data_IF_727732374159
#
_entry.id   IF_727732374159
#
_cell.length_a   1.000
_cell.length_b   1.000
_cell.length_c   1.000
_cell.angle_alpha   90.00
_cell.angle_beta   90.00
_cell.angle_gamma   90.00
#
_symmetry.space_group_name_H-M   'P 1'
#
loop_
_entity.id
_entity.type
_entity.pdbx_description
1 polymer ?
#
# COMPACT_ATOMS: atom_id res chain seq x y z
N UNK A 1 7.25 -27.86 4.85
CA UNK A 1 7.21 -26.56 3.54
C UNK A 1 5.46 -27.11 2.93
N UNK A 2 4.80 -26.07 2.88
CA UNK A 2 3.13 -26.72 2.33
C UNK A 2 3.16 -25.57 0.84
N UNK A 3 3.47 -26.26 0.08
CA UNK A 3 3.07 -25.13 -1.12
C UNK A 3 1.65 -25.66 -1.49
N UNK A 4 0.96 -24.47 -2.02
CA UNK A 4 -0.60 -24.57 -2.67
C UNK A 4 -1.06 -23.60 -3.52
N UNK A 5 -1.80 -23.30 -4.71
CA UNK A 5 -2.31 -22.49 -5.40
C UNK A 5 -3.38 -22.29 -5.76
N UNK A 6 -4.24 -21.89 -7.06
CA UNK A 6 -5.68 -21.59 -7.18
C UNK A 6 -6.44 -22.77 -7.58
N UNK A 7 -5.83 -24.06 -7.17
CA UNK A 7 -6.26 -25.37 -7.65
C UNK A 7 -5.42 -26.61 -8.76
N UNK A 8 -6.45 -27.27 -9.11
CA UNK A 8 -5.45 -28.24 -9.82
C UNK A 8 -4.59 -27.86 -11.49
N UNK A 9 -5.45 -26.32 -11.22
CA UNK A 9 -5.18 -26.01 -12.89
C UNK A 9 -3.36 -25.39 -13.51
N UNK A 10 -3.20 -25.22 -11.84
CA UNK A 10 -2.46 -24.13 -11.61
C UNK A 10 -0.99 -24.85 -10.92
N UNK A 11 0.23 -25.07 -12.08
CA UNK A 11 1.26 -25.60 -11.55
C UNK A 11 2.45 -24.74 -10.91
N UNK A 12 1.88 -23.64 -10.49
CA UNK A 12 2.89 -22.74 -9.84
C UNK A 12 3.36 -23.11 -8.29
N UNK A 13 2.67 -24.01 -7.67
CA UNK A 13 2.89 -24.68 -6.90
C UNK A 13 3.74 -26.16 -6.66
N UNK A 14 3.49 -26.50 -7.98
CA UNK A 14 4.46 -27.73 -7.76
C UNK A 14 5.88 -27.42 -8.56
N UNK A 15 6.02 -25.85 -9.31
CA UNK A 15 7.35 -25.64 -9.51
C UNK A 15 7.77 -24.79 -8.31
N UNK A 16 7.24 -24.22 -7.67
CA UNK A 16 7.88 -23.85 -6.56
C UNK A 16 8.39 -24.66 -5.62
N UNK A 17 7.44 -25.84 -5.21
CA UNK A 17 7.95 -27.12 -4.37
C UNK A 17 9.30 -28.19 -5.03
N UNK A 18 9.14 -27.98 -6.22
CA UNK A 18 10.73 -28.39 -6.82
C UNK A 18 11.71 -27.49 -6.48
N UNK A 19 11.31 -26.52 -6.22
CA UNK A 19 12.56 -25.36 -6.51
C UNK A 19 13.23 -25.66 -4.91
N UNK A 20 12.09 -25.78 -4.01
CA UNK A 20 12.46 -26.01 -2.61
C UNK A 20 13.11 -27.32 -2.33
N UNK A 21 12.81 -28.24 -3.07
CA UNK A 21 13.50 -29.64 -2.99
C UNK A 21 15.03 -29.74 -3.53
N UNK A 22 15.13 -28.66 -4.68
CA UNK A 22 16.53 -28.56 -5.02
C UNK A 22 17.60 -27.76 -4.29
N UNK A 23 16.66 -26.72 -3.15
CA UNK A 23 17.46 -26.36 -2.13
C UNK A 23 17.72 -26.72 -0.93
N UNK A 24 17.34 -28.25 -1.22
CA UNK A 24 17.50 -29.06 -0.04
C UNK A 24 16.69 -29.27 1.17
N UNK A 25 15.43 -28.69 0.97
CA UNK A 25 14.36 -29.18 1.84
C UNK A 25 14.16 -30.40 1.70
N UNK A 26 13.66 -31.00 3.03
CA UNK A 26 13.43 -32.48 3.02
C UNK A 26 12.22 -32.98 3.02
N UNK A 27 11.41 -31.46 3.60
CA UNK A 27 9.68 -31.75 4.02
C UNK A 27 8.88 -30.93 3.13
N UNK A 28 8.69 -31.33 1.91
CA UNK A 28 7.72 -30.33 1.02
C UNK A 28 6.71 -31.35 0.34
N UNK A 29 5.52 -30.38 0.69
CA UNK A 29 4.51 -31.25 0.40
C UNK A 29 3.24 -29.88 -0.91
N UNK A 30 2.91 -30.30 -1.65
CA UNK A 30 2.17 -29.81 -2.13
C UNK A 30 0.43 -30.36 -2.46
N UNK A 31 -0.29 -29.20 -1.93
CA UNK A 31 -1.62 -29.47 -1.86
C UNK A 31 -2.64 -28.81 -3.35
N UNK A 32 -2.18 -30.06 -4.21
CA UNK A 32 -3.10 -29.13 -5.55
C UNK A 32 -4.28 -29.32 -6.07
N UNK A 33 -5.07 -29.56 -4.86
CA UNK A 33 -6.30 -28.96 -4.77
C UNK A 33 -6.49 -27.47 -4.41
N UNK A 34 -5.59 -27.13 -3.80
CA UNK A 34 -5.29 -25.70 -3.39
C UNK A 34 -6.33 -24.91 -2.82
N UNK A 35 -5.97 -23.67 -2.83
CA UNK A 35 -6.39 -22.66 -1.90
C UNK A 35 -8.53 -23.02 -1.34
N UNK A 36 -8.90 -23.07 -2.89
CA UNK A 36 -10.67 -23.33 -2.55
C UNK A 36 -11.11 -24.05 -2.14
N UNK A 37 -10.23 -25.30 -2.49
CA UNK A 37 -10.26 -26.54 -1.31
C UNK A 37 -9.79 -26.92 0.34
N UNK A 38 -9.14 -26.17 0.80
CA UNK A 38 -8.93 -25.83 1.81
C UNK A 38 -10.39 -24.93 2.75
N UNK A 39 -10.20 -23.70 1.69
CA UNK A 39 -11.20 -22.98 1.83
C UNK A 39 -12.71 -23.42 2.61
N UNK A 40 -13.00 -24.42 1.52
CA UNK A 40 -14.44 -25.11 1.82
C UNK A 40 -14.34 -26.18 2.99
N UNK A 41 -13.18 -26.34 3.30
CA UNK A 41 -12.87 -27.71 4.08
C UNK A 41 -12.97 -26.88 5.76
N UNK A 42 -12.05 -25.71 5.73
CA UNK A 42 -11.88 -24.98 7.29
C UNK A 42 -12.31 -23.50 7.22
N UNK A 43 -13.16 -22.96 5.99
CA UNK A 43 -13.46 -21.76 6.27
C UNK A 43 -12.17 -20.82 6.00
N UNK A 44 -12.67 -19.54 5.59
CA UNK A 44 -11.65 -18.55 5.36
C UNK A 44 -10.33 -18.52 6.40
N UNK A 45 -8.95 -19.28 6.22
CA UNK A 45 -8.23 -18.78 7.20
C UNK A 45 -7.74 -17.34 7.76
N UNK A 46 -7.13 -16.94 8.51
CA UNK A 46 -7.21 -15.60 9.48
C UNK A 46 -6.58 -14.65 8.42
N UNK A 47 -5.77 -15.27 7.82
CA UNK A 47 -5.71 -14.48 6.44
C UNK A 47 -6.43 -14.11 5.33
N UNK A 48 -7.44 -14.66 5.10
CA UNK A 48 -8.41 -14.82 3.93
C UNK A 48 -9.31 -13.47 4.08
N UNK A 49 -9.47 -12.71 4.82
CA UNK A 49 -9.95 -11.25 5.02
C UNK A 49 -9.16 -10.21 4.31
N UNK A 50 -7.85 -10.48 4.31
CA UNK A 50 -7.01 -10.07 3.21
C UNK A 50 -6.76 -10.43 1.60
N UNK A 51 -7.21 -11.81 0.81
CA UNK A 51 -7.28 -12.02 0.02
C UNK A 51 -9.12 -11.72 -0.77
N UNK A 52 -9.49 -11.23 -0.11
CA UNK A 52 -11.26 -11.18 -0.34
C UNK A 52 -11.27 -9.75 -0.78
N UNK A 53 -10.48 -9.10 -1.31
CA UNK A 53 -9.90 -7.84 -2.07
C UNK A 53 -8.42 -7.63 -2.92
N UNK A 54 -7.72 -7.73 -3.35
CA UNK A 54 -6.35 -6.89 -4.03
C UNK A 54 -7.10 -5.96 -4.17
N UNK A 55 -8.56 -5.86 -4.96
CA UNK A 55 -9.14 -3.94 -5.22
C UNK A 55 -8.67 -3.29 -4.45
N UNK A 56 -7.48 -2.49 -4.32
CA UNK A 56 -7.49 -1.77 -3.81
C UNK A 56 -8.46 -0.98 -3.44
N UNK A 57 -9.15 -0.47 -1.80
CA UNK A 57 -10.13 0.23 -1.39
C UNK A 57 -11.06 1.40 -2.63
N UNK A 58 -11.59 1.22 -2.99
CA UNK A 58 -11.91 2.61 -3.69
C UNK A 58 -11.38 4.56 -3.36
N UNK A 59 -10.08 4.42 -4.25
CA UNK A 59 -9.86 5.75 -3.84
C UNK A 59 -11.08 6.98 -4.19
N UNK A 60 -12.03 7.23 -3.23
CA UNK A 60 -13.16 8.10 -3.53
C UNK A 60 -12.09 9.36 -3.48
N UNK A 61 -12.57 10.11 -4.62
CA UNK A 61 -12.21 11.78 -4.75
C UNK A 61 -12.63 12.66 -4.06
N UNK A 62 -11.70 13.29 -3.37
CA UNK A 62 -12.27 14.61 -2.37
C UNK A 62 -13.07 15.61 -3.49
N UNK A 63 -13.11 17.03 -3.01
CA UNK A 63 -13.58 18.00 -3.19
C UNK A 63 -12.85 18.73 -4.55
N UNK A 64 -11.60 18.49 -4.11
CA UNK A 64 -10.75 19.48 -5.49
C UNK A 64 -9.99 17.97 -5.83
N UNK A 65 -9.54 18.52 -7.24
CA UNK A 65 -8.99 17.46 -8.33
C UNK A 65 -7.62 17.31 -7.65
N UNK A 66 -7.68 15.60 -7.99
CA UNK A 66 -6.26 15.08 -7.34
C UNK A 66 -6.37 14.96 -5.57
N UNK A 67 -7.44 15.09 -4.81
CA UNK A 67 -7.77 14.84 -3.67
C UNK A 67 -8.27 13.44 -3.34
N UNK A 68 -7.87 12.96 -2.67
CA UNK A 68 -8.72 11.68 -1.95
C UNK A 68 -9.26 11.95 -0.34
N UNK A 69 -10.77 11.40 -0.52
CA UNK A 69 -11.32 11.72 0.67
C UNK A 69 -10.65 11.41 2.32
N UNK A 70 -10.79 11.83 3.59
CA UNK A 70 -10.43 11.35 4.12
C UNK A 70 -10.81 10.09 5.18
N UNK A 71 -12.22 9.79 5.09
CA UNK A 71 -12.68 8.78 4.95
C UNK A 71 -12.43 7.64 4.03
N UNK A 72 -11.82 7.87 3.00
CA UNK A 72 -11.64 6.62 1.75
C UNK A 72 -9.79 6.49 2.11
N UNK A 73 -9.08 7.50 2.57
CA UNK A 73 -7.44 6.95 2.92
C UNK A 73 -7.79 6.51 4.21
N UNK A 74 -8.22 6.71 5.35
CA UNK A 74 -8.55 5.80 6.53
C UNK A 74 -8.81 4.60 6.25
N UNK A 75 -10.09 4.42 5.25
CA UNK A 75 -10.33 3.24 5.16
C UNK A 75 -8.88 2.08 4.82
N UNK A 76 -8.21 2.68 3.25
CA UNK A 76 -6.74 2.19 2.99
C UNK A 76 -5.80 1.95 4.25
N UNK A 77 -5.96 2.54 4.78
CA UNK A 77 -5.18 2.67 6.40
C UNK A 77 -5.10 1.42 7.40
N UNK A 78 -6.74 1.09 6.78
CA UNK A 78 -7.07 0.23 8.04
C UNK A 78 -7.07 -1.23 7.47
N UNK A 79 -7.65 -1.42 5.85
CA UNK A 79 -7.96 -2.52 5.31
C UNK A 79 -6.98 -2.87 4.25
N UNK A 80 -6.11 -1.83 3.78
CA UNK A 80 -5.35 -2.25 2.26
C UNK A 80 -4.54 -1.25 2.98
N UNK A 81 -3.26 -1.49 3.83
CA UNK A 81 -2.35 -0.37 3.42
C UNK A 81 -1.20 -0.58 2.60
N UNK A 82 -0.79 -1.77 2.23
CA UNK A 82 0.00 -2.08 1.27
C UNK A 82 -0.74 -2.44 0.03
N UNK A 83 -2.17 -1.55 -0.31
CA UNK A 83 -2.69 -1.50 -1.74
C UNK A 83 -1.95 0.24 -2.44
N UNK A 84 -1.24 0.73 -1.79
CA UNK A 84 -0.78 2.01 -2.16
C UNK A 84 0.59 2.50 -1.87
N UNK A 85 1.26 3.28 -2.10
CA UNK A 85 2.31 3.84 -1.33
C UNK A 85 1.89 4.98 -0.93
N UNK A 86 2.48 5.02 0.03
CA UNK A 86 2.05 6.42 1.36
C UNK A 86 3.49 7.34 0.98
N UNK A 87 3.59 8.78 0.69
CA UNK A 87 4.60 9.01 0.88
C UNK A 87 3.91 10.65 1.72
N UNK A 88 5.20 10.68 2.60
CA UNK A 88 5.23 12.19 3.65
C UNK A 88 5.97 12.91 2.57
N UNK A 89 5.39 13.92 2.53
CA UNK A 89 5.86 14.90 2.03
C UNK A 89 6.75 16.50 2.88
N UNK A 90 6.53 15.77 4.23
CA UNK A 90 7.11 16.70 4.92
C UNK A 90 8.56 16.48 5.36
N UNK A 91 9.52 17.81 5.90
CA UNK A 91 10.21 17.08 6.41
C UNK A 91 11.54 16.44 7.12
N UNK A 92 12.33 16.00 7.20
CA UNK A 92 12.53 14.60 7.64
C UNK A 92 12.41 14.66 9.42
N UNK A 93 13.02 15.68 9.91
CA UNK A 93 12.54 15.98 11.37
C UNK A 93 11.10 15.55 11.54
N UNK A 94 9.77 16.12 10.91
CA UNK A 94 8.78 16.07 11.06
C UNK A 94 8.53 14.46 11.02
N UNK A 95 8.78 13.55 9.96
CA UNK A 95 8.58 12.38 9.90
C UNK A 95 9.28 11.58 10.84
N UNK A 96 10.31 11.91 11.61
CA UNK A 96 10.82 11.35 12.84
C UNK A 96 9.97 11.27 14.01
N UNK A 97 9.71 12.48 13.95
CA UNK A 97 8.44 12.82 15.17
C UNK A 97 7.28 12.29 15.27
N UNK A 98 6.80 11.08 13.68
CA UNK A 98 5.44 10.68 13.64
C UNK A 98 5.29 10.56 12.34
N UNK A 99 4.53 9.36 11.75
CA UNK A 99 4.04 9.42 10.55
C UNK A 99 3.13 8.08 10.29
N UNK A 100 2.70 7.83 9.23
CA UNK A 100 1.81 6.59 8.99
C UNK A 100 2.20 5.48 8.87
N UNK A 101 2.22 4.60 9.41
CA UNK A 101 2.86 2.97 9.10
C UNK A 101 3.31 2.36 7.96
N UNK A 102 4.14 2.53 7.83
CA UNK A 102 4.68 2.13 5.93
C UNK A 102 5.10 3.12 5.03
N UNK A 103 5.18 4.33 6.18
CA UNK A 103 5.08 5.63 4.79
C UNK A 103 6.45 5.75 4.72
N UNK A 104 7.19 6.64 3.51
CA UNK A 104 8.38 6.69 2.71
C UNK A 104 8.53 8.16 3.15
N UNK A 105 9.39 8.28 3.36
CA UNK A 105 9.60 10.25 3.52
C UNK A 105 10.47 10.65 2.23
N UNK A 106 10.20 11.48 1.50
CA UNK A 106 10.23 12.22 0.15
C UNK A 106 9.92 13.62 0.58
N UNK A 107 10.59 14.43 1.14
CA UNK A 107 10.25 15.75 1.40
C UNK A 107 10.34 16.87 0.17
N UNK A 108 8.94 17.69 -0.03
CA UNK A 108 8.59 18.06 -1.04
C UNK A 108 9.77 19.32 -1.77
N UNK A 109 10.69 19.75 -0.40
CA UNK A 109 11.69 20.91 -0.88
C UNK A 109 13.11 19.85 -1.64
N UNK A 110 13.00 18.56 -1.66
CA UNK A 110 14.23 18.05 -2.32
C UNK A 110 13.39 17.15 -3.38
N UNK A 111 12.14 16.90 -3.91
CA UNK A 111 11.10 15.67 -4.73
C UNK A 111 11.44 15.90 -6.03
N UNK A 112 11.71 17.24 -6.65
CA UNK A 112 12.10 17.21 -7.85
C UNK A 112 13.41 16.44 -8.38
N UNK A 113 14.18 16.88 -7.44
CA UNK A 113 15.68 16.12 -7.49
C UNK A 113 15.67 14.53 -7.52
N UNK A 114 14.50 13.98 -6.44
CA UNK A 114 14.22 12.48 -6.78
C UNK A 114 12.90 12.22 -7.26
N UNK A 115 12.29 12.78 -8.18
CA UNK A 115 10.58 12.34 -8.70
C UNK A 115 11.07 10.81 -9.41
N UNK A 116 12.43 10.81 -9.77
CA UNK A 116 12.38 9.16 -10.42
C UNK A 116 12.28 8.23 -10.06
N UNK A 117 12.44 8.32 -8.31
CA UNK A 117 12.76 7.68 -7.28
C UNK A 117 11.21 6.44 -6.87
N UNK A 118 10.63 7.71 -7.40
CA UNK A 118 9.16 7.61 -6.94
C UNK A 118 9.05 5.47 -7.22
N UNK A 119 8.01 4.74 -6.42
CA UNK A 119 7.56 3.65 -7.16
C UNK A 119 6.48 4.14 -8.23
N UNK A 120 6.11 3.08 -9.04
CA UNK A 120 5.10 3.09 -10.35
C UNK A 120 4.16 1.89 -10.01
N UNK A 121 4.77 0.88 -9.24
CA UNK A 121 3.78 -0.59 -9.24
C UNK A 121 2.46 -0.15 -8.56
N UNK A 122 2.31 0.94 -8.07
CA UNK A 122 0.98 1.00 -7.08
C UNK A 122 0.46 2.61 -7.20
N UNK A 123 -0.50 2.67 -6.85
CA UNK A 123 -1.13 4.69 -6.75
C UNK A 123 -0.42 5.12 -5.58
N UNK A 124 0.01 6.00 -5.70
CA UNK A 124 0.77 7.24 -4.71
C UNK A 124 -0.15 8.10 -4.15
N UNK A 125 -0.33 7.99 -2.82
CA UNK A 125 -1.17 8.90 -2.06
C UNK A 125 0.10 10.28 -1.14
N UNK A 126 0.15 10.88 -1.71
CA UNK A 126 0.90 12.03 -1.13
C UNK A 126 0.27 12.73 0.35
N UNK A 127 0.75 13.02 1.11
CA UNK A 127 0.24 13.60 2.39
C UNK A 127 0.77 14.55 3.19
N UNK A 128 0.97 15.37 4.17
CA UNK A 128 2.03 16.46 4.57
C UNK A 128 0.87 16.91 5.75
N UNK A 129 1.24 18.06 6.83
CA UNK A 129 0.83 18.53 8.19
C UNK A 129 -0.87 19.11 7.70
N UNK A 130 -1.20 19.64 6.02
CA UNK A 130 -2.01 20.61 6.21
C UNK A 130 -2.18 20.70 4.83
N UNK A 131 -1.98 19.53 4.05
CA UNK A 131 -2.83 19.54 2.70
C UNK A 131 -1.62 20.62 1.58
N UNK A 132 -1.10 21.71 1.69
CA UNK A 132 -0.29 22.30 1.10
C UNK A 132 0.55 22.03 -0.07
N UNK A 133 1.65 21.41 0.88
CA UNK A 133 2.98 20.53 0.56
C UNK A 133 2.64 19.12 -0.33
N UNK A 134 1.23 18.38 -0.12
CA UNK A 134 1.02 17.14 -0.29
C UNK A 134 0.56 17.74 -2.19
N UNK A 135 -0.04 18.86 -2.10
CA UNK A 135 -0.86 19.15 -3.31
C UNK A 135 0.19 19.42 -4.44
N UNK A 136 1.45 20.21 -3.88
CA UNK A 136 2.83 20.81 -4.62
C UNK A 136 3.18 19.76 -4.97
N UNK A 137 3.64 18.38 -3.64
CA UNK A 137 4.10 17.28 -4.59
C UNK A 137 3.30 16.17 -5.66
N UNK A 138 2.44 16.25 -5.76
CA UNK A 138 1.07 15.73 -6.52
C UNK A 138 1.16 16.86 -8.06
N UNK A 139 0.88 18.04 -8.12
CA UNK A 139 1.76 18.45 -9.05
C UNK A 139 2.98 18.43 -9.94
N UNK A 140 3.69 18.71 -8.95
CA UNK A 140 5.25 17.83 -9.34
C UNK A 140 5.44 16.51 -10.27
N UNK A 141 4.47 15.81 -9.48
CA UNK A 141 4.53 14.45 -9.80
C UNK A 141 3.74 14.40 -11.15
N UNK A 142 2.95 15.24 -11.76
CA UNK A 142 1.93 15.28 -12.37
C UNK A 142 2.59 16.12 -13.74
N UNK A 143 3.33 17.03 -13.64
CA UNK A 143 4.41 17.61 -14.37
C UNK A 143 5.66 16.57 -15.08
N UNK A 144 6.18 16.10 -14.11
CA UNK A 144 7.58 15.27 -14.32
C UNK A 144 6.88 13.69 -14.73
N UNK A 145 6.13 12.97 -14.16
CA UNK A 145 5.72 11.73 -14.26
C UNK A 145 4.64 11.64 -14.04
N UNK A 146 3.77 12.03 -15.04
CA UNK A 146 2.30 11.94 -15.55
C UNK A 146 1.69 10.69 -15.57
N UNK A 147 2.86 9.35 -15.96
CA UNK A 147 2.39 7.93 -16.14
C UNK A 147 1.81 7.85 -14.77
N UNK A 148 2.42 8.33 -12.93
CA UNK A 148 2.02 7.72 -11.92
C UNK A 148 1.00 8.23 -11.97
N UNK A 149 -0.04 6.82 -11.00
CA UNK A 149 -1.16 7.14 -10.54
C UNK A 149 -1.03 8.02 -8.92
N UNK A 150 -1.47 9.12 -9.05
CA UNK A 150 -1.36 9.67 -7.98
C UNK A 150 -3.06 10.50 -7.31
N UNK A 151 -2.22 10.53 -6.13
CA UNK A 151 -3.26 11.56 -5.56
C UNK A 151 -3.05 11.79 -3.97
N UNK A 152 -3.26 13.10 -3.43
CA UNK A 152 -2.94 13.91 -2.16
C UNK A 152 -3.66 14.20 -1.03
N UNK A 153 -3.68 14.27 0.17
CA UNK A 153 -4.38 14.43 1.23
C UNK A 153 -4.58 15.73 1.88
N UNK A 154 -5.82 16.07 1.48
CA UNK A 154 -5.88 17.62 2.05
C UNK A 154 -6.73 17.85 3.21
N UNK A 155 -5.89 17.47 4.09
CA UNK A 155 -6.60 17.63 5.20
C UNK A 155 -5.34 17.64 6.76
N UNK A 156 -6.07 18.71 7.52
CA UNK A 156 -5.03 18.99 8.99
C UNK A 156 -4.75 17.36 9.56
N UNK A 157 -3.68 16.77 9.66
CA UNK A 157 -3.19 15.87 10.20
C UNK A 157 -1.89 16.20 11.36
N UNK A 158 -2.46 15.86 12.61
CA UNK A 158 -1.56 15.57 13.49
C UNK A 158 -1.32 14.58 14.37
N UNK A 159 0.21 14.51 14.45
CA UNK A 159 0.58 13.13 14.84
C UNK A 159 0.85 13.44 16.47
N UNK A 160 1.07 12.21 17.26
CA UNK A 160 1.30 12.32 18.76
C UNK A 160 2.67 11.58 18.79
N UNK A 161 3.70 11.39 19.99
CA UNK A 161 4.77 10.67 20.39
C UNK A 161 4.14 9.27 20.23
N UNK A 162 3.02 8.89 20.55
CA UNK A 162 2.96 7.67 20.57
C UNK A 162 2.95 7.02 19.19
N UNK A 163 2.18 7.84 18.19
CA UNK A 163 2.21 7.29 17.40
C UNK A 163 0.65 6.97 16.44
N UNK A 164 -0.36 7.63 17.76
CA UNK A 164 -1.71 7.86 17.24
C UNK A 164 -1.69 9.06 16.33
N UNK A 165 -2.80 9.45 15.58
CA UNK A 165 -2.66 10.43 14.76
C UNK A 165 -3.98 11.12 14.73
N UNK A 166 -4.54 12.23 14.65
CA UNK A 166 -5.53 12.94 14.01
C UNK A 166 -5.92 13.33 13.06
N UNK A 167 -6.83 13.63 11.81
CA UNK A 167 -7.28 13.74 10.64
C UNK A 167 -8.37 14.52 10.77
N UNK A 168 -8.12 15.99 10.40
CA UNK A 168 -9.49 16.32 10.07
C UNK A 168 -9.95 17.65 8.92
N UNK A 169 -11.00 17.60 8.19
CA UNK A 169 -10.92 17.94 6.91
C UNK A 169 -11.36 19.51 7.19
N UNK A 170 -10.83 20.19 5.88
CA UNK A 170 -11.05 21.66 5.77
C UNK A 170 -12.25 22.02 5.36
#
# INVERSE_FOLDING_TARGET
LYFYCDGLNCKLSGDSAERAVRLGYTQVKVVPEGYPAWEKAYGPGPGAATAASNAAPEMVAGKEAGTITVASFERILREAPGSVHLVDVRDAAEFANGSFKGAVNHPVSTLEKNIDKLPSDKPIIFFCGAGGRSGEAHDMAKLYRAELKTVFLDADIKWTQAGEYTIKTH
#
